data_IF_936219763692
#
_entry.id   IF_936219763692
#
_cell.length_a   1.000
_cell.length_b   1.000
_cell.length_c   1.000
_cell.angle_alpha   90.00
_cell.angle_beta   90.00
_cell.angle_gamma   90.00
#
_symmetry.space_group_name_H-M   'P 1'
#
loop_
_entity.id
_entity.type
_entity.pdbx_description
1 polymer ?
#
# COMPACT_ATOMS: atom_id res chain seq x y z
N UNK A 1 -8.48 -22.71 38.84
CA UNK A 1 -7.79 -21.93 39.71
C UNK A 1 -6.63 -21.17 39.94
N UNK A 2 -6.81 -19.88 40.53
CA UNK A 2 -5.92 -18.53 40.24
C UNK A 2 -4.61 -19.07 40.71
N UNK A 3 -3.68 -18.19 39.97
CA UNK A 3 -2.41 -17.46 40.47
C UNK A 3 -1.84 -16.06 40.46
N UNK A 4 -2.16 -15.24 41.32
CA UNK A 4 -2.16 -13.84 41.33
C UNK A 4 -0.66 -13.77 41.59
N UNK A 5 0.13 -12.45 41.15
CA UNK A 5 1.21 -11.34 41.57
C UNK A 5 2.49 -11.75 41.12
N UNK A 6 3.12 -10.72 40.24
CA UNK A 6 3.11 -9.13 40.68
C UNK A 6 3.40 -7.99 40.00
N UNK A 7 3.50 -6.98 40.81
CA UNK A 7 4.34 -5.86 40.17
C UNK A 7 5.22 -5.53 40.33
N UNK A 8 6.38 -4.98 39.59
CA UNK A 8 7.76 -4.46 39.52
C UNK A 8 7.48 -3.34 38.48
N UNK A 9 7.84 -2.04 38.68
CA UNK A 9 8.81 -0.95 37.64
C UNK A 9 9.96 -0.85 38.25
N UNK A 10 11.09 -0.68 37.19
CA UNK A 10 12.58 -0.46 37.64
C UNK A 10 12.52 0.35 36.29
N UNK A 11 13.78 1.24 36.97
CA UNK A 11 14.39 2.52 35.95
C UNK A 11 14.55 2.04 35.14
N UNK A 12 14.49 3.12 34.14
CA UNK A 12 15.81 3.93 33.37
C UNK A 12 17.03 3.26 32.81
N UNK A 13 17.16 3.51 31.45
CA UNK A 13 18.53 4.10 30.30
C UNK A 13 19.29 2.85 29.85
N UNK A 14 19.18 2.82 28.36
CA UNK A 14 19.87 2.62 27.74
C UNK A 14 19.95 2.61 26.38
N UNK A 15 19.94 2.98 25.01
CA UNK A 15 19.38 2.93 23.77
C UNK A 15 20.00 1.18 23.05
N UNK A 16 18.48 0.88 23.38
CA UNK A 16 19.07 -0.74 22.50
C UNK A 16 17.73 -0.86 21.78
N UNK A 17 17.54 -1.24 19.87
CA UNK A 17 17.02 -1.14 19.32
C UNK A 17 15.74 -1.96 19.60
N UNK A 18 14.52 -2.04 19.97
CA UNK A 18 13.34 -2.98 20.36
C UNK A 18 11.79 -2.33 19.85
N UNK A 19 10.94 -3.27 19.49
CA UNK A 19 10.36 -3.26 18.19
C UNK A 19 9.38 -1.57 17.71
N UNK A 20 9.93 -1.35 16.70
CA UNK A 20 8.38 -0.26 16.34
C UNK A 20 7.71 -1.43 16.14
N UNK A 21 6.72 -0.92 16.62
CA UNK A 21 5.00 -1.56 16.60
C UNK A 21 4.44 -0.80 15.76
N UNK A 22 4.74 -0.86 15.02
CA UNK A 22 3.90 -0.79 13.75
C UNK A 22 2.38 -0.54 13.78
N UNK A 23 1.65 0.23 14.24
CA UNK A 23 0.29 0.15 14.35
C UNK A 23 0.18 -0.48 12.70
N UNK A 24 -0.23 -1.73 12.97
CA UNK A 24 -1.20 -1.98 11.97
C UNK A 24 -2.49 -1.31 11.54
N UNK A 25 -2.49 0.03 11.29
CA UNK A 25 -4.00 0.53 11.01
C UNK A 25 -4.66 -0.08 10.13
N UNK A 26 -5.46 -0.61 10.44
CA UNK A 26 -6.87 -1.31 9.95
C UNK A 26 -7.86 -0.54 9.40
N UNK A 27 -7.17 0.16 8.15
CA UNK A 27 -7.43 1.34 7.47
C UNK A 27 -8.06 0.08 6.12
N UNK A 28 -9.49 -0.46 7.01
CA UNK A 28 -10.70 -0.87 5.47
C UNK A 28 -11.11 0.83 5.50
N UNK A 29 -11.11 0.99 3.89
CA UNK A 29 -11.37 1.89 4.06
C UNK A 29 -11.05 2.52 2.41
N UNK A 30 -11.70 3.26 1.42
CA UNK A 30 -11.27 3.79 0.57
C UNK A 30 -9.96 4.83 0.87
N UNK A 31 -8.95 4.53 -0.27
CA UNK A 31 -7.61 5.40 0.03
C UNK A 31 -7.20 6.37 -1.08
N UNK A 32 -8.32 7.51 -1.14
CA UNK A 32 -8.13 8.08 -2.36
C UNK A 32 -6.70 9.36 -2.24
N UNK A 33 -6.11 9.41 -3.62
CA UNK A 33 -4.97 9.63 -3.02
C UNK A 33 -5.11 11.01 -4.54
N UNK A 34 -5.55 12.39 -4.27
CA UNK A 34 -5.35 13.42 -5.01
C UNK A 34 -4.39 14.29 -4.79
N UNK A 35 -3.77 14.45 -5.98
CA UNK A 35 -2.31 15.57 -6.19
C UNK A 35 -1.77 15.40 -7.35
N UNK A 36 -0.54 16.22 -7.67
CA UNK A 36 0.09 16.71 -8.87
C UNK A 36 1.65 17.10 -8.15
N UNK A 37 2.46 15.52 -9.06
CA UNK A 37 3.93 15.70 -8.03
C UNK A 37 4.13 15.38 -6.68
N UNK A 38 3.13 14.52 -5.81
CA UNK A 38 2.89 14.38 -4.92
C UNK A 38 3.75 12.76 -4.54
N UNK A 39 4.11 12.51 -3.24
CA UNK A 39 4.59 11.46 -2.80
C UNK A 39 3.61 10.79 -1.56
N UNK A 40 3.08 9.42 -1.75
CA UNK A 40 1.90 9.35 -1.15
C UNK A 40 2.53 8.10 -0.45
N UNK A 41 2.57 7.48 0.89
CA UNK A 41 2.38 6.25 1.39
C UNK A 41 1.58 5.49 2.13
N UNK A 42 1.06 4.98 1.53
CA UNK A 42 -0.16 3.93 2.51
C UNK A 42 0.04 2.48 2.75
N UNK A 43 -0.56 2.20 3.89
CA UNK A 43 -0.91 0.63 3.95
C UNK A 43 -2.45 0.26 4.11
N UNK A 44 -2.09 -0.52 2.52
CA UNK A 44 -3.17 -1.70 2.86
C UNK A 44 -3.43 -2.44 3.83
N UNK A 45 -5.02 -2.40 4.22
CA UNK A 45 -5.72 -3.70 4.95
C UNK A 45 -6.33 -4.61 4.01
N UNK A 46 -6.57 -5.53 4.28
CA UNK A 46 -7.01 -6.52 3.33
C UNK A 46 -8.46 -6.12 3.38
N UNK A 47 -8.99 -6.03 1.87
CA UNK A 47 -10.61 -5.54 1.71
C UNK A 47 -10.35 -3.63 0.65
N UNK A 48 -9.18 -3.24 1.69
CA UNK A 48 -8.76 -1.44 1.12
C UNK A 48 -8.80 -1.19 -0.17
N UNK A 49 -9.62 -0.63 -0.95
CA UNK A 49 -9.39 0.14 -2.32
C UNK A 49 -8.63 1.29 -2.52
N UNK A 50 -7.91 1.35 -3.18
CA UNK A 50 -6.95 2.43 -3.47
C UNK A 50 -7.27 2.90 -4.87
N UNK A 51 -7.59 4.52 -5.00
CA UNK A 51 -7.88 5.30 -5.90
C UNK A 51 -7.09 6.15 -6.22
N UNK A 52 -5.97 6.72 -7.16
CA UNK A 52 -5.05 7.30 -7.08
C UNK A 52 -5.67 8.44 -7.71
N UNK A 53 -5.56 9.79 -8.53
CA UNK A 53 -6.08 10.64 -9.42
C UNK A 53 -5.02 12.07 -9.16
N UNK A 54 -4.87 12.23 -10.82
CA UNK A 54 -3.75 13.15 -10.79
C UNK A 54 -2.11 12.65 -11.70
N UNK A 55 -1.13 13.72 -11.63
CA UNK A 55 -0.34 13.49 -12.50
C UNK A 55 1.02 13.63 -11.60
N UNK A 56 1.92 12.98 -12.26
CA UNK A 56 3.53 12.48 -11.71
C UNK A 56 3.71 12.41 -10.56
N UNK A 57 2.21 11.57 -9.69
CA UNK A 57 2.64 11.05 -8.28
C UNK A 57 3.33 10.05 -8.61
N UNK A 58 4.09 9.92 -6.95
CA UNK A 58 4.31 8.20 -6.81
C UNK A 58 3.77 7.96 -5.40
N UNK A 59 3.55 7.03 -5.90
CA UNK A 59 2.28 6.13 -4.62
C UNK A 59 3.26 5.00 -4.34
N UNK A 60 3.56 4.78 -2.88
CA UNK A 60 3.51 3.43 -2.33
C UNK A 60 2.63 2.47 -1.61
N UNK A 61 1.97 1.91 -1.69
CA UNK A 61 1.34 0.66 -1.58
C UNK A 61 2.11 -0.29 -0.64
N UNK A 62 1.77 -0.43 0.89
CA UNK A 62 2.59 -1.36 1.63
C UNK A 62 0.95 -2.32 1.90
N UNK A 63 1.69 -3.32 2.60
CA UNK A 63 0.37 -4.78 2.54
C UNK A 63 -0.29 -5.18 1.68
N UNK A 64 -1.62 -5.05 2.05
CA UNK A 64 -2.56 -6.42 1.00
C UNK A 64 -3.48 -5.54 0.31
N UNK A 65 -3.45 -4.94 -0.44
CA UNK A 65 -4.84 -4.03 -1.11
C UNK A 65 -5.95 -4.98 -2.10
N UNK A 66 -6.92 -4.87 -2.08
CA UNK A 66 -8.11 -5.48 -2.65
C UNK A 66 -8.37 -5.32 -4.54
N UNK A 67 -7.85 -4.25 -4.21
CA UNK A 67 -7.68 -2.76 -5.98
C UNK A 67 -7.45 -1.86 -5.89
N UNK A 68 -6.83 -1.75 -6.59
CA UNK A 68 -5.35 -0.31 -7.11
C UNK A 68 -6.37 0.33 -8.23
N UNK A 69 -6.87 1.25 -8.28
CA UNK A 69 -6.79 2.10 -9.73
C UNK A 69 -6.50 3.19 -9.64
N UNK A 70 -6.05 3.70 -10.82
CA UNK A 70 -4.67 4.88 -11.16
C UNK A 70 -5.29 5.58 -12.06
N UNK A 71 -5.52 6.66 -11.88
CA UNK A 71 -6.50 8.08 -12.59
C UNK A 71 -5.32 8.96 -13.17
N UNK A 72 -5.08 9.01 -14.16
CA UNK A 72 -4.39 10.43 -14.57
C UNK A 72 -3.40 9.95 -15.64
N UNK A 73 -2.03 10.44 -15.44
CA UNK A 73 -0.67 11.22 -16.37
C UNK A 73 1.11 10.99 -15.48
N UNK A 74 1.48 10.14 -15.90
CA UNK A 74 2.73 9.95 -15.39
C UNK A 74 2.86 9.47 -13.86
N UNK A 75 1.82 8.70 -13.26
CA UNK A 75 1.86 8.38 -12.20
C UNK A 75 2.66 6.81 -11.86
N UNK A 76 3.54 7.13 -10.81
CA UNK A 76 4.27 5.81 -10.53
C UNK A 76 3.94 5.27 -9.55
N UNK A 77 3.65 3.93 -9.88
CA UNK A 77 2.65 3.31 -8.47
C UNK A 77 3.62 2.18 -8.26
N UNK A 78 3.57 1.59 -6.83
CA UNK A 78 4.12 0.77 -6.23
C UNK A 78 3.15 -0.22 -5.49
N UNK A 79 2.84 -1.63 -5.48
CA UNK A 79 2.37 -2.27 -4.88
C UNK A 79 2.80 -3.34 -4.35
N UNK A 80 2.47 -3.44 -3.01
CA UNK A 80 3.17 -4.90 -2.49
C UNK A 80 2.30 -6.02 -2.60
N UNK A 81 1.19 -6.20 -2.29
CA UNK A 81 0.09 -7.29 -2.63
C UNK A 81 -1.07 -6.49 -2.66
N UNK A 82 -1.73 -6.77 -4.03
CA UNK A 82 -3.17 -6.51 -4.60
C UNK A 82 -3.69 -8.02 -5.29
N UNK A 83 -5.07 -7.23 -5.41
CA UNK A 83 -5.68 -8.63 -6.14
C UNK A 83 -6.21 -8.36 -7.48
N UNK A 84 -6.24 -6.97 -7.67
CA UNK A 84 -6.76 -6.13 -9.19
C UNK A 84 -5.73 -4.64 -9.31
N UNK A 85 -5.61 -4.66 -10.28
CA UNK A 85 -5.29 -3.20 -10.48
C UNK A 85 -6.12 -2.62 -12.10
N UNK A 86 -5.95 -1.69 -11.92
CA UNK A 86 -6.70 -1.01 -12.86
C UNK A 86 -5.89 0.62 -13.51
N UNK A 87 -5.13 0.75 -14.34
CA UNK A 87 -4.29 1.96 -14.58
C UNK A 87 -5.64 2.91 -16.36
N UNK A 88 -5.97 3.64 -15.86
CA UNK A 88 -6.58 4.44 -16.82
C UNK A 88 -5.71 6.20 -17.09
N UNK A 89 -5.57 6.63 -18.26
CA UNK A 89 -4.79 7.82 -18.70
C UNK A 89 -3.90 7.53 -19.48
N UNK A 90 -2.64 8.23 -19.46
CA UNK A 90 -1.67 7.98 -20.01
C UNK A 90 0.13 8.12 -19.62
N UNK A 91 1.00 7.48 -19.80
CA UNK A 91 2.41 7.18 -19.44
C UNK A 91 2.22 6.93 -17.74
N UNK A 92 1.36 5.93 -16.88
CA UNK A 92 1.19 5.71 -15.88
C UNK A 92 2.58 4.49 -15.28
N UNK A 93 2.95 4.39 -14.33
CA UNK A 93 4.20 3.18 -14.52
C UNK A 93 3.68 2.46 -13.13
N UNK A 94 3.04 1.14 -12.86
CA UNK A 94 2.57 0.66 -11.69
C UNK A 94 3.46 -0.73 -11.80
N UNK A 95 3.91 -1.30 -10.58
CA UNK A 95 4.65 -1.91 -10.55
C UNK A 95 4.54 -2.66 -9.16
N UNK A 96 4.10 -4.13 -9.23
CA UNK A 96 3.68 -4.99 -7.95
C UNK A 96 4.43 -6.25 -7.18
N UNK A 97 4.80 -6.23 -6.44
CA UNK A 97 5.37 -7.46 -5.92
C UNK A 97 4.64 -8.81 -5.95
N UNK A 98 3.42 -8.54 -5.17
CA UNK A 98 2.55 -10.09 -5.43
C UNK A 98 1.31 -9.90 -5.58
N UNK A 99 0.29 -11.08 -5.70
CA UNK A 99 -1.03 -10.56 -5.81
C UNK A 99 -1.67 -11.21 -4.37
N UNK A 100 -2.91 -10.75 -4.36
CA UNK A 100 -3.77 -11.41 -3.44
C UNK A 100 -3.53 -12.96 -2.87
N UNK A 101 -3.18 -12.99 -1.89
CA UNK A 101 -2.57 -14.51 -1.34
C UNK A 101 -1.60 -15.43 -2.71
N UNK A 102 -2.22 -16.44 -3.18
CA UNK A 102 -1.33 -17.20 -4.29
C UNK A 102 -1.90 -16.90 -5.64
N UNK A 103 -2.84 -15.60 -5.73
CA UNK A 103 -3.72 -15.52 -7.24
C UNK A 103 -2.85 -14.53 -7.79
N UNK A 104 -2.91 -14.82 -9.36
CA UNK A 104 -2.67 -12.99 -10.31
C UNK A 104 -3.24 -12.13 -10.02
N UNK A 105 -2.88 -10.96 -9.98
CA UNK A 105 -3.59 -9.50 -9.93
C UNK A 105 -4.19 -9.53 -11.35
N UNK A 106 -5.32 -9.10 -11.30
CA UNK A 106 -6.74 -8.96 -12.47
C UNK A 106 -5.62 -7.37 -12.99
N UNK A 107 -4.82 -7.48 -14.02
CA UNK A 107 -4.33 -6.05 -14.57
C UNK A 107 -5.55 -5.41 -15.72
N UNK A 108 -5.66 -4.71 -15.96
CA UNK A 108 -6.77 -3.43 -16.46
C UNK A 108 -5.68 -2.32 -17.16
N UNK A 109 -5.74 -1.28 -18.04
CA UNK A 109 -4.88 -0.91 -19.18
C UNK A 109 -5.71 -0.06 -20.15
N UNK A 110 -6.08 1.48 -19.35
CA UNK A 110 -6.99 2.14 -20.51
C UNK A 110 -6.32 3.10 -20.88
N UNK A 111 -6.45 3.41 -21.68
CA UNK A 111 -5.74 4.58 -22.49
C UNK A 111 -4.21 4.28 -23.27
N UNK A 112 -3.28 5.14 -23.24
CA UNK A 112 -1.67 5.15 -23.97
C UNK A 112 -0.93 4.86 -23.09
N UNK A 113 0.12 3.90 -23.76
CA UNK A 113 1.90 4.13 -22.65
C UNK A 113 1.91 3.67 -21.46
N UNK A 114 0.47 3.33 -20.62
CA UNK A 114 0.28 2.39 -20.04
C UNK A 114 1.27 1.11 -18.98
N UNK A 115 2.36 1.49 -17.95
CA UNK A 115 3.29 0.82 -18.11
C UNK A 115 2.42 -0.50 -16.43
N UNK A 116 2.33 -1.70 -16.72
CA UNK A 116 2.54 -2.33 -15.64
C UNK A 116 3.34 -3.37 -15.88
N UNK A 117 4.05 -3.82 -14.11
CA UNK A 117 5.14 -4.61 -14.36
C UNK A 117 4.88 -5.57 -13.11
N UNK A 118 5.34 -6.80 -13.16
CA UNK A 118 6.04 -7.05 -11.50
C UNK A 118 6.90 -7.29 -10.96
N UNK A 119 7.55 -6.47 -9.91
CA UNK A 119 8.68 -6.93 -9.09
C UNK A 119 9.07 -8.15 -8.44
N UNK A 120 9.81 -9.00 -8.95
CA UNK A 120 10.09 -9.89 -8.79
C UNK A 120 10.94 -10.26 -7.31
#
# INVERSE_FOLDING_TARGET
>A
MNKKFGTAVFMMAACAFGPMTAVAQEASGNIDITGNDETATHACAPGSTVEITGNANTVTLTGECKSVTVNGTDNKVKVEATGAISVTGASNSVTWKRGHGKSKPKVSRTGTDNKVTQEK
#
